data_IF_833954907850
#
_entry.id   IF_833954907850
#
_cell.length_a   1.000
_cell.length_b   1.000
_cell.length_c   1.000
_cell.angle_alpha   90.00
_cell.angle_beta   90.00
_cell.angle_gamma   90.00
#
_symmetry.space_group_name_H-M   'P 1'
#
loop_
_entity.id
_entity.type
_entity.pdbx_description
1 polymer ?
#
# COMPACT_ATOMS: atom_id res chain seq x y z
N UNK A 1 -28.64 -25.92 16.21
CA UNK A 1 -28.33 -24.92 15.26
C UNK A 1 -26.84 -24.70 14.92
N UNK A 2 -26.25 -25.29 13.74
CA UNK A 2 -25.16 -24.71 13.85
C UNK A 2 -24.53 -23.85 12.88
N UNK A 3 -24.44 -22.75 13.19
CA UNK A 3 -24.19 -21.36 12.36
C UNK A 3 -23.32 -21.63 11.16
N UNK A 4 -23.89 -21.86 9.99
CA UNK A 4 -22.89 -22.02 8.84
C UNK A 4 -22.19 -21.27 8.38
N UNK A 5 -21.26 -20.66 8.79
CA UNK A 5 -20.17 -19.62 8.78
C UNK A 5 -19.39 -20.55 7.09
N UNK A 6 -19.69 -20.17 5.93
CA UNK A 6 -18.88 -20.84 5.10
C UNK A 6 -16.97 -20.37 4.94
N UNK A 7 -16.51 -21.25 4.98
CA UNK A 7 -15.13 -21.07 4.88
C UNK A 7 -14.59 -20.27 4.28
N UNK A 8 -13.69 -19.22 5.15
CA UNK A 8 -13.31 -17.97 4.09
C UNK A 8 -12.59 -18.36 2.93
N UNK A 9 -12.77 -18.21 1.80
CA UNK A 9 -12.09 -18.45 0.71
C UNK A 9 -10.51 -18.30 1.21
N UNK A 10 -9.77 -18.93 0.71
CA UNK A 10 -8.48 -19.49 1.19
C UNK A 10 -7.01 -18.32 0.56
N UNK A 11 -8.08 -17.44 -0.22
CA UNK A 11 -7.00 -16.43 -1.25
C UNK A 11 -7.43 -15.48 -0.52
N UNK A 12 -8.46 -15.19 0.18
CA UNK A 12 -8.85 -14.04 0.67
C UNK A 12 -8.19 -13.53 1.99
N UNK A 13 -7.30 -12.00 2.25
CA UNK A 13 -6.74 -11.72 3.23
C UNK A 13 -7.78 -11.91 4.35
N UNK A 14 -7.64 -12.43 5.74
CA UNK A 14 -8.11 -12.48 6.50
C UNK A 14 -8.21 -10.42 7.32
N UNK A 15 -9.37 -10.31 7.58
CA UNK A 15 -9.38 -9.03 8.25
C UNK A 15 -8.16 -8.92 9.35
N UNK A 16 -7.96 -9.92 10.37
CA UNK A 16 -7.21 -9.72 11.01
C UNK A 16 -5.65 -9.37 10.99
N UNK A 17 -5.73 -10.42 9.41
CA UNK A 17 -3.78 -10.34 9.11
C UNK A 17 -4.13 -9.02 7.86
N UNK A 18 -5.19 -8.42 7.59
CA UNK A 18 -5.03 -7.28 6.95
C UNK A 18 -4.67 -6.22 8.15
N UNK A 19 -5.18 -5.88 9.17
CA UNK A 19 -4.91 -5.29 10.54
C UNK A 19 -3.53 -5.08 10.67
N UNK A 20 -3.04 -6.10 10.42
CA UNK A 20 -1.38 -6.33 10.90
C UNK A 20 -0.34 -6.14 10.13
N UNK A 21 -1.13 -6.69 8.45
CA UNK A 21 0.05 -6.41 7.66
C UNK A 21 0.11 -5.08 6.87
N UNK A 22 -0.58 -4.61 6.58
CA UNK A 22 -1.15 -3.28 6.14
C UNK A 22 -1.56 -2.08 6.88
N UNK A 23 -1.54 -0.97 6.56
CA UNK A 23 -1.41 0.00 7.20
C UNK A 23 -2.62 0.64 7.52
N UNK A 24 -3.02 0.77 8.33
CA UNK A 24 -4.69 1.17 9.14
C UNK A 24 -4.86 2.54 8.25
N UNK A 25 -6.78 2.02 8.05
CA UNK A 25 -6.72 3.29 7.07
C UNK A 25 -6.97 4.52 7.83
N UNK A 26 -6.89 4.69 9.00
CA UNK A 26 -7.50 5.72 9.91
C UNK A 26 -5.80 6.33 9.54
N UNK A 27 -4.99 5.77 9.86
CA UNK A 27 -3.12 6.24 10.04
C UNK A 27 -3.43 7.63 9.63
N UNK A 28 -2.62 8.14 9.86
CA UNK A 28 -2.36 9.84 9.30
C UNK A 28 -1.36 9.38 7.97
N UNK A 29 -1.41 10.77 6.95
CA UNK A 29 -0.77 10.84 6.02
C UNK A 29 0.67 10.68 6.29
N UNK A 30 1.35 11.16 7.39
CA UNK A 30 2.45 10.66 7.75
C UNK A 30 2.83 9.77 8.46
N UNK A 31 1.98 8.99 8.56
CA UNK A 31 2.68 7.38 9.47
C UNK A 31 2.30 6.53 8.14
N UNK A 32 1.72 6.45 7.18
CA UNK A 32 1.53 5.68 6.13
C UNK A 32 2.66 6.10 5.26
N UNK A 33 3.44 7.38 5.12
CA UNK A 33 4.79 7.94 4.26
C UNK A 33 5.49 6.74 5.28
N UNK A 34 5.46 6.61 6.25
CA UNK A 34 6.51 5.82 7.44
C UNK A 34 6.30 4.49 7.05
N UNK A 35 5.40 3.71 7.31
CA UNK A 35 5.19 2.52 6.88
C UNK A 35 5.60 1.65 5.83
N UNK A 36 6.65 0.50 6.15
CA UNK A 36 7.52 -0.23 5.62
C UNK A 36 6.55 -1.26 4.91
N UNK A 37 6.53 -0.95 3.58
CA UNK A 37 6.09 -2.35 2.65
C UNK A 37 7.37 -3.01 2.36
N UNK A 38 6.95 -4.70 2.24
CA UNK A 38 8.34 -6.11 1.71
C UNK A 38 8.86 -5.21 0.53
N UNK A 39 10.06 -5.07 0.68
CA UNK A 39 10.14 -5.10 -1.19
C UNK A 39 10.18 -5.65 -1.48
N UNK A 40 10.06 -5.52 -3.05
CA UNK A 40 9.40 -6.03 -4.76
C UNK A 40 10.71 -6.57 -4.84
N UNK A 41 10.96 -7.71 -4.61
CA UNK A 41 12.14 -8.39 -5.60
C UNK A 41 11.74 -9.14 -7.22
N UNK A 42 12.68 -8.46 -7.96
CA UNK A 42 12.55 -9.18 -9.29
C UNK A 42 13.18 -10.30 -9.19
N UNK A 43 12.41 -11.54 -9.59
CA UNK A 43 12.59 -12.81 -9.82
C UNK A 43 14.26 -13.44 -9.90
N UNK A 44 14.97 -13.41 -8.63
CA UNK A 44 16.49 -13.33 -8.55
C UNK A 44 16.71 -15.14 -9.70
N UNK A 45 16.80 -14.55 -11.14
CA UNK A 45 17.39 -16.03 -12.08
C UNK A 45 15.64 -16.58 -12.59
N UNK A 46 15.08 -15.79 -13.52
CA UNK A 46 14.37 -16.10 -14.75
C UNK A 46 14.52 -17.60 -15.20
N UNK A 47 14.95 -18.67 -14.83
CA UNK A 47 14.75 -19.77 -14.71
C UNK A 47 13.28 -20.12 -14.62
N UNK A 48 11.96 -19.96 -15.82
CA UNK A 48 10.95 -20.73 -15.45
C UNK A 48 10.77 -21.11 -14.48
N UNK A 49 9.99 -20.64 -13.51
CA UNK A 49 9.40 -20.76 -12.63
C UNK A 49 8.07 -21.71 -13.26
N UNK A 50 7.63 -23.17 -13.12
CA UNK A 50 6.62 -23.39 -13.27
C UNK A 50 5.10 -23.23 -11.98
N UNK A 51 3.82 -22.71 -12.58
CA UNK A 51 3.03 -22.22 -11.48
C UNK A 51 3.16 -23.34 -10.34
N UNK A 52 3.35 -24.64 -10.47
CA UNK A 52 3.50 -25.63 -9.48
C UNK A 52 4.39 -25.77 -8.48
N UNK A 53 5.54 -24.27 -8.80
CA UNK A 53 6.97 -24.37 -8.06
C UNK A 53 6.38 -23.45 -6.79
N UNK A 54 5.14 -22.31 -6.94
CA UNK A 54 5.09 -21.66 -5.69
C UNK A 54 3.91 -22.06 -5.22
N UNK A 55 3.31 -23.48 -5.15
CA UNK A 55 2.81 -24.33 -4.29
C UNK A 55 2.93 -25.37 -3.64
N UNK A 56 2.39 -25.79 -2.25
CA UNK A 56 2.44 -26.67 -1.29
C UNK A 56 1.47 -27.25 -1.15
N UNK A 57 1.49 -28.55 -0.58
CA UNK A 57 0.54 -29.72 -0.64
C UNK A 57 1.11 -29.89 0.94
N UNK A 58 1.66 -29.08 1.60
CA UNK A 58 2.63 -29.13 3.27
C UNK A 58 1.21 -27.93 3.59
N UNK A 59 0.88 -27.67 4.98
CA UNK A 59 0.80 -26.29 5.66
C UNK A 59 1.84 -25.52 5.40
N UNK A 60 1.13 -24.34 6.08
CA UNK A 60 1.80 -22.88 5.82
C UNK A 60 3.29 -23.44 7.46
N UNK A 61 4.10 -23.33 7.41
CA UNK A 61 5.15 -23.20 8.12
C UNK A 61 5.63 -22.32 9.08
N UNK A 62 5.00 -20.80 7.92
CA UNK A 62 5.08 -19.61 8.45
C UNK A 62 3.39 -19.15 9.06
N UNK A 63 3.51 -18.21 10.12
CA UNK A 63 1.84 -17.78 9.86
C UNK A 63 2.26 -16.70 11.31
N UNK A 64 3.10 -16.34 11.50
CA UNK A 64 3.27 -15.45 12.29
C UNK A 64 3.54 -13.72 11.45
N UNK A 65 2.32 -12.62 11.55
CA UNK A 65 2.36 -11.13 10.64
C UNK A 65 3.89 -10.64 10.62
N UNK A 66 4.71 -10.95 11.70
CA UNK A 66 5.96 -10.10 11.28
C UNK A 66 6.70 -10.87 10.99
N UNK A 67 7.26 -12.09 10.67
CA UNK A 67 7.87 -12.51 9.50
C UNK A 67 6.58 -12.43 8.06
N UNK A 68 5.80 -12.67 7.85
CA UNK A 68 5.11 -12.84 6.60
C UNK A 68 5.21 -11.12 6.02
N UNK A 69 5.23 -10.26 6.90
CA UNK A 69 5.31 -8.65 6.35
C UNK A 69 6.99 -8.74 6.19
N UNK A 70 7.87 -9.16 6.26
CA UNK A 70 9.01 -8.69 6.13
C UNK A 70 9.51 -9.94 4.61
N UNK A 71 8.21 -10.92 4.09
CA UNK A 71 8.61 -11.59 2.82
C UNK A 71 8.63 -10.69 1.90
N UNK A 72 9.83 -10.84 1.11
CA UNK A 72 9.74 -9.95 -0.31
C UNK A 72 8.77 -10.32 -1.42
N UNK A 73 8.00 -8.82 -1.68
CA UNK A 73 7.08 -9.35 -2.42
C UNK A 73 7.74 -9.33 -4.18
N UNK A 74 6.85 -10.81 -4.46
CA UNK A 74 7.38 -11.35 -6.18
C UNK A 74 6.61 -10.11 -7.04
N UNK A 75 7.45 -9.96 -8.25
CA UNK A 75 6.88 -8.38 -9.10
C UNK A 75 4.97 -8.79 -9.48
N UNK A 76 4.25 -7.87 -10.04
CA UNK A 76 2.93 -7.91 -10.24
C UNK A 76 2.49 -9.18 -11.14
N UNK A 77 3.45 -9.22 -12.35
CA UNK A 77 3.20 -9.88 -13.21
C UNK A 77 3.22 -11.59 -12.74
N UNK A 78 3.85 -12.08 -11.35
CA UNK A 78 4.12 -13.02 -10.92
C UNK A 78 3.04 -13.26 -10.36
N UNK A 79 2.57 -12.32 -9.37
CA UNK A 79 1.37 -12.20 -8.48
C UNK A 79 0.27 -12.71 -9.30
N UNK A 80 0.07 -11.68 -10.26
CA UNK A 80 -1.17 -12.26 -11.36
C UNK A 80 -1.22 -14.20 -12.03
N UNK A 81 -0.02 -14.38 -12.15
CA UNK A 81 0.15 -15.49 -12.98
C UNK A 81 -0.34 -16.41 -12.03
N UNK A 82 0.29 -16.46 -10.61
CA UNK A 82 0.47 -17.84 -9.49
C UNK A 82 -1.17 -16.96 -8.87
N UNK A 83 -1.62 -16.19 -8.53
CA UNK A 83 -3.15 -16.33 -8.57
C UNK A 83 -4.22 -16.99 -9.79
N UNK A 84 -4.20 -16.56 -11.14
CA UNK A 84 -4.32 -17.19 -12.07
C UNK A 84 -4.47 -18.68 -12.30
N UNK A 85 -3.33 -19.29 -11.17
CA UNK A 85 -3.18 -20.66 -11.30
C UNK A 85 -3.95 -21.08 -10.02
N UNK A 86 -4.03 -20.24 -8.76
CA UNK A 86 -4.62 -20.86 -7.29
C UNK A 86 -5.62 -21.77 -7.53
N UNK A 87 -6.44 -21.46 -8.26
CA UNK A 87 -8.30 -22.05 -8.17
C UNK A 87 -7.58 -23.84 -9.02
N UNK A 88 -6.85 -23.79 -9.91
CA UNK A 88 -6.57 -25.06 -10.01
C UNK A 88 -5.65 -25.87 -9.16
N UNK A 89 -4.55 -25.20 -8.60
CA UNK A 89 -3.83 -25.90 -7.27
C UNK A 89 -5.32 -26.02 -5.77
N UNK A 90 -5.80 -25.00 -5.77
CA UNK A 90 -6.54 -25.93 -4.56
C UNK A 90 -7.15 -26.59 -5.16
N UNK A 91 -7.61 -27.16 -5.79
CA UNK A 91 -8.76 -28.31 -6.32
C UNK A 91 -7.98 -29.29 -6.40
N UNK A 92 -6.47 -29.37 -6.93
CA UNK A 92 -5.26 -30.41 -6.63
C UNK A 92 -4.90 -30.73 -5.76
N UNK A 93 -5.39 -29.77 -4.20
CA UNK A 93 -5.14 -30.31 -3.12
C UNK A 93 -3.82 -29.35 -2.41
N UNK A 94 -3.63 -28.53 -2.91
CA UNK A 94 -2.42 -27.65 -2.59
C UNK A 94 -2.90 -26.62 -1.12
N UNK A 95 -1.65 -26.78 -0.50
CA UNK A 95 -2.49 -25.86 0.96
C UNK A 95 -1.69 -24.59 1.44
N UNK A 96 -1.07 -24.43 0.73
CA UNK A 96 0.14 -23.26 1.00
C UNK A 96 1.13 -22.68 -0.46
N UNK A 97 1.82 -21.82 -0.15
CA UNK A 97 2.56 -21.29 -1.20
C UNK A 97 4.04 -21.58 -0.95
N UNK A 98 4.98 -21.77 -1.92
CA UNK A 98 6.32 -21.58 -0.97
C UNK A 98 6.81 -19.96 -2.34
N UNK A 99 7.86 -19.74 -1.69
CA UNK A 99 8.49 -18.27 -1.70
C UNK A 99 9.74 -18.79 -2.88
N UNK A 100 9.35 -19.59 -4.39
CA UNK A 100 9.82 -19.62 -5.25
C UNK A 100 11.11 -18.55 -5.94
N UNK A 101 10.88 -17.37 -6.16
CA UNK A 101 10.83 -16.24 -6.13
C UNK A 101 12.49 -15.83 -5.68
N UNK A 102 12.57 -16.60 -4.36
CA UNK A 102 13.62 -16.20 -3.24
C UNK A 102 14.65 -17.22 -3.35
N UNK A 103 15.85 -16.98 -2.96
CA UNK A 103 16.93 -18.56 -3.03
C UNK A 103 16.93 -18.52 -1.69
N UNK A 104 16.51 -19.17 -0.85
CA UNK A 104 16.64 -20.26 -0.01
C UNK A 104 17.03 -21.06 0.25
N UNK A 105 17.72 -21.37 1.31
CA UNK A 105 18.20 -22.84 1.76
C UNK A 105 17.26 -23.82 2.10
N UNK A 106 16.46 -23.35 3.08
CA UNK A 106 15.23 -23.87 3.44
C UNK A 106 14.22 -23.38 2.70
N UNK A 107 12.91 -24.39 2.08
CA UNK A 107 11.70 -23.82 1.39
C UNK A 107 11.03 -23.69 2.54
N UNK A 108 10.37 -22.11 3.14
CA UNK A 108 9.44 -21.99 3.70
C UNK A 108 8.30 -21.75 2.97
N UNK A 109 6.94 -22.25 3.70
CA UNK A 109 5.51 -22.52 3.01
C UNK A 109 4.60 -21.22 4.14
N UNK A 110 3.97 -20.51 3.05
CA UNK A 110 3.11 -19.62 3.56
C UNK A 110 1.22 -19.56 3.26
N UNK A 111 1.05 -18.52 3.53
CA UNK A 111 -0.63 -19.11 3.93
C UNK A 111 -0.96 -18.50 2.39
N UNK A 112 -2.05 -19.04 2.01
CA UNK A 112 -2.33 -18.71 0.10
C UNK A 112 -2.68 -17.35 0.04
N UNK A 113 -3.56 -16.67 1.39
CA UNK A 113 -3.73 -15.63 0.85
C UNK A 113 -2.99 -14.10 1.14
N UNK A 114 -1.46 -14.73 1.42
CA UNK A 114 -0.23 -13.57 0.73
C UNK A 114 -0.11 -13.44 -0.46
N UNK A 115 -1.31 -14.06 -1.75
CA UNK A 115 -1.25 -13.72 -2.54
C UNK A 115 -1.82 -11.98 -2.97
N UNK A 116 -3.06 -12.10 -2.06
CA UNK A 116 -3.90 -10.94 -1.50
C UNK A 116 -3.05 -9.73 -1.15
N UNK A 117 -2.42 -10.19 0.34
CA UNK A 117 -1.47 -9.50 0.34
C UNK A 117 -0.24 -8.32 -0.31
N UNK A 118 -0.22 -9.03 -1.50
CA UNK A 118 1.17 -8.66 -1.68
C UNK A 118 0.48 -8.28 -3.40
N UNK A 119 -1.13 -8.56 -3.39
CA UNK A 119 -1.51 -7.51 -4.74
C UNK A 119 -2.15 -6.31 -4.04
N UNK A 120 -2.36 -6.08 -2.53
CA UNK A 120 -2.27 -4.58 -1.63
C UNK A 120 -1.24 -4.30 -1.31
N UNK A 121 -0.23 -4.79 -1.30
CA UNK A 121 1.17 -4.14 -1.27
C UNK A 121 1.58 -3.30 -2.62
N UNK A 122 1.23 -4.10 -3.64
CA UNK A 122 1.71 -3.60 -4.82
C UNK A 122 0.62 -1.78 -5.44
N UNK A 123 -0.82 -2.19 -5.07
CA UNK A 123 -1.39 -0.67 -5.20
C UNK A 123 -0.90 0.38 -4.20
N UNK A 124 -0.93 -0.13 -3.02
CA UNK A 124 -0.45 1.03 -1.63
C UNK A 124 0.71 1.72 -2.09
N UNK A 125 2.13 0.65 -2.91
CA UNK A 125 3.31 1.33 -2.90
C UNK A 125 3.08 2.28 -3.95
N UNK A 126 2.04 2.33 -5.22
CA UNK A 126 1.71 3.41 -6.08
C UNK A 126 1.73 5.00 -4.96
N UNK A 127 0.42 4.67 -4.16
CA UNK A 127 0.02 5.80 -3.19
C UNK A 127 1.10 6.64 -2.77
N UNK A 128 1.34 5.65 -1.83
CA UNK A 128 2.29 5.63 -0.72
C UNK A 128 3.85 6.54 -1.57
N UNK A 129 4.22 5.94 -2.86
CA UNK A 129 5.39 6.95 -3.20
C UNK A 129 5.10 8.20 -4.00
N UNK A 130 3.58 8.71 -3.93
CA UNK A 130 3.58 9.86 -4.32
C UNK A 130 3.24 11.22 -3.32
N UNK A 131 2.66 10.32 -2.30
CA UNK A 131 2.82 10.97 -0.68
C UNK A 131 4.14 11.38 -0.29
N UNK A 132 5.16 10.21 -0.24
CA UNK A 132 6.71 10.02 -0.03
C UNK A 132 7.04 11.19 -0.41
N UNK A 133 6.74 11.08 -1.99
CA UNK A 133 7.83 12.57 -2.70
C UNK A 133 7.45 13.58 -2.78
N UNK A 134 5.54 13.65 -2.30
CA UNK A 134 5.30 15.17 -1.52
C UNK A 134 5.66 15.60 -0.44
N UNK A 135 6.35 14.85 0.81
CA UNK A 135 6.44 15.17 1.89
C UNK A 135 7.95 15.37 1.80
N UNK A 136 8.88 14.71 0.85
CA UNK A 136 10.16 14.93 0.31
C UNK A 136 10.42 16.26 0.04
N UNK A 137 9.16 16.94 -1.03
CA UNK A 137 9.64 18.21 -1.19
C UNK A 137 8.91 18.87 -0.35
N UNK A 138 8.00 18.88 0.68
CA UNK A 138 7.45 19.82 1.61
C UNK A 138 8.91 19.87 2.79
N UNK A 139 9.65 19.07 2.85
CA UNK A 139 10.81 18.63 4.01
C UNK A 139 11.63 19.54 3.45
N UNK A 140 12.06 18.98 2.05
CA UNK A 140 13.19 20.41 1.10
C UNK A 140 12.76 21.92 1.68
N UNK A 141 11.81 22.30 1.18
CA UNK A 141 11.38 23.60 1.34
C UNK A 141 11.27 24.21 3.18
N UNK A 142 11.03 23.21 3.51
CA UNK A 142 11.16 23.48 5.24
C UNK A 142 12.78 24.08 5.16
N UNK A 143 13.82 23.25 4.73
CA UNK A 143 15.08 23.23 5.44
C UNK A 143 16.03 24.63 4.35
N UNK A 144 15.10 25.31 3.55
CA UNK A 144 15.42 26.49 2.49
C UNK A 144 15.24 27.05 3.29
N UNK A 145 13.63 27.44 3.90
CA UNK A 145 13.46 28.32 4.55
C UNK A 145 13.69 28.55 6.01
N UNK A 146 14.13 27.46 7.29
CA UNK A 146 15.09 27.82 7.75
C UNK A 146 16.11 28.39 7.98
N UNK A 147 16.86 28.22 6.65
CA UNK A 147 18.30 29.00 6.33
C UNK A 147 18.05 30.72 6.70
N UNK A 148 16.45 30.89 6.14
CA UNK A 148 16.24 32.35 5.46
C UNK A 148 15.40 32.80 7.10
N UNK A 149 16.03 33.28 7.97
CA UNK A 149 15.37 33.67 9.01
C UNK A 149 14.15 34.30 8.99
N UNK A 150 12.80 33.91 9.47
CA UNK A 150 11.53 34.41 10.01
C UNK A 150 10.60 34.97 8.99
N UNK A 151 10.21 33.85 8.02
CA UNK A 151 9.06 34.24 6.53
C UNK A 151 7.72 33.53 6.93
N UNK A 152 6.77 34.06 7.07
CA UNK A 152 5.27 33.48 7.44
C UNK A 152 5.44 32.05 6.61
N UNK A 153 6.15 31.89 5.73
CA UNK A 153 6.35 30.04 4.73
C UNK A 153 6.49 28.96 5.92
N UNK A 154 7.48 29.72 7.01
CA UNK A 154 7.75 28.58 7.81
C UNK A 154 6.21 28.29 9.03
N UNK A 155 5.63 28.97 9.24
CA UNK A 155 4.27 29.13 9.54
C UNK A 155 3.19 27.96 8.84
N UNK A 156 3.02 28.23 7.62
CA UNK A 156 2.26 27.87 6.87
C UNK A 156 2.93 25.99 6.32
N UNK A 157 4.35 25.70 5.99
CA UNK A 157 4.64 24.63 6.34
C UNK A 157 4.43 23.95 7.25
N UNK A 158 4.56 24.18 8.99
CA UNK A 158 4.09 23.85 9.95
C UNK A 158 3.27 23.79 10.46
N UNK A 159 1.84 24.39 9.89
CA UNK A 159 0.79 24.29 9.87
C UNK A 159 0.28 22.92 8.97
N UNK A 160 0.95 23.05 7.93
CA UNK A 160 0.85 21.47 6.65
C UNK A 160 0.83 20.36 7.15
N UNK A 161 2.19 20.03 7.88
CA UNK A 161 2.41 18.98 8.58
C UNK A 161 1.40 18.42 9.74
N UNK A 162 1.22 19.53 10.55
CA UNK A 162 0.41 19.07 11.48
C UNK A 162 -0.83 18.52 10.76
N UNK A 163 -1.52 19.39 9.88
CA UNK A 163 -3.11 18.58 9.32
C UNK A 163 -2.24 17.58 8.74
N UNK A 164 -1.39 17.34 7.75
CA UNK A 164 -0.82 16.09 7.41
C UNK A 164 -0.95 14.50 8.43
N UNK A 165 -0.50 15.29 9.53
CA UNK A 165 -0.41 14.25 10.57
C UNK A 165 -1.54 14.14 11.31
N UNK A 166 -2.60 14.83 10.86
CA UNK A 166 -4.02 14.81 11.97
C UNK A 166 -5.16 13.68 10.88
N UNK A 167 -4.51 14.32 9.44
CA UNK A 167 -5.75 13.65 8.16
C UNK A 167 -5.38 12.32 7.38
N UNK A 168 -6.49 11.34 7.56
CA UNK A 168 -6.37 10.12 7.39
C UNK A 168 -5.87 9.96 5.91
N UNK A 169 -4.83 9.39 5.45
CA UNK A 169 -4.18 8.66 4.20
C UNK A 169 -5.01 8.19 3.26
N UNK A 170 -6.34 7.81 3.58
CA UNK A 170 -7.57 6.95 2.79
C UNK A 170 -9.13 7.56 2.84
N UNK A 171 -9.35 7.02 2.33
CA UNK A 171 -10.71 7.38 1.83
C UNK A 171 -11.01 8.93 0.47
N UNK A 172 -12.21 9.57 0.80
CA UNK A 172 -12.49 10.48 0.04
C UNK A 172 -12.56 12.08 0.45
N UNK A 173 -11.75 13.25 -0.36
CA UNK A 173 -11.93 14.35 0.27
C UNK A 173 -13.42 15.03 0.26
N UNK A 174 -13.72 15.51 1.21
CA UNK A 174 -14.87 16.17 1.86
C UNK A 174 -15.09 17.31 1.46
N UNK A 175 -16.37 18.15 0.66
CA UNK A 175 -16.37 19.27 0.18
C UNK A 175 -16.16 19.98 -0.94
N UNK A 176 -15.88 18.80 -1.81
CA UNK A 176 -15.83 18.54 -3.48
C UNK A 176 -17.10 18.20 -3.78
N UNK A 177 -18.04 18.76 -4.58
CA UNK A 177 -18.77 18.60 -5.85
C UNK A 177 -18.81 17.14 -6.04
N UNK A 178 -17.52 16.75 -6.61
CA UNK A 178 -17.75 15.27 -6.75
C UNK A 178 -16.50 14.82 -5.61
N UNK A 179 -16.70 13.19 -5.50
CA UNK A 179 -15.92 12.64 -4.28
C UNK A 179 -14.09 12.77 -4.96
N UNK A 180 -13.19 12.79 -4.58
CA UNK A 180 -11.81 12.85 -4.65
C UNK A 180 -11.44 12.17 -3.75
N UNK A 181 -10.50 11.15 -4.60
CA UNK A 181 -9.50 10.36 -3.46
C UNK A 181 -8.37 11.27 -2.80
N UNK A 182 -8.39 11.01 -1.46
CA UNK A 182 -7.12 11.47 -0.75
C UNK A 182 -5.87 12.25 -1.31
N UNK A 183 -5.22 10.91 -2.09
CA UNK A 183 -4.02 11.23 -2.72
C UNK A 183 -4.08 12.36 -3.44
N UNK A 184 -5.12 12.91 -4.03
CA UNK A 184 -5.11 13.80 -5.00
C UNK A 184 -4.28 15.40 -3.84
N UNK A 185 -4.47 15.06 -2.51
CA UNK A 185 -4.05 16.48 -2.12
C UNK A 185 -2.70 16.37 -2.45
N UNK A 186 -2.05 15.29 -2.52
CA UNK A 186 -0.48 15.02 -2.87
C UNK A 186 -0.09 16.23 -3.50
N UNK A 187 -0.94 16.43 -4.67
CA UNK A 187 -0.42 17.81 -5.96
C UNK A 187 -0.42 18.58 -5.72
N UNK A 188 -0.97 18.97 -4.56
CA UNK A 188 -0.65 20.35 -4.14
C UNK A 188 0.49 20.93 -3.70
N UNK A 189 1.08 19.72 -2.79
CA UNK A 189 2.44 19.77 -2.71
C UNK A 189 4.01 19.67 -3.81
N UNK A 190 3.63 19.30 -4.88
CA UNK A 190 4.43 19.08 -6.16
C UNK A 190 4.41 20.20 -6.83
N UNK A 191 5.65 20.20 -7.23
CA UNK A 191 6.07 21.66 -7.68
C UNK A 191 5.67 21.72 -9.50
N UNK A 192 5.61 20.34 -9.45
CA UNK A 192 5.36 20.50 -11.01
C UNK A 192 4.10 19.36 -11.61
N UNK A 193 3.42 19.03 -10.97
CA UNK A 193 2.49 18.68 -11.62
C UNK A 193 1.26 19.64 -11.88
N UNK A 194 0.25 19.43 -13.15
CA UNK A 194 -0.47 20.32 -13.52
C UNK A 194 -2.03 20.12 -12.51
N UNK A 195 -1.89 21.36 -12.30
CA UNK A 195 -3.62 20.91 -11.15
C UNK A 195 -4.81 20.59 -12.31
N UNK A 196 -5.67 19.56 -11.68
CA UNK A 196 -6.57 19.33 -12.52
C UNK A 196 -7.93 19.92 -12.47
N UNK A 197 -8.58 19.53 -13.12
CA UNK A 197 -10.04 20.18 -12.71
C UNK A 197 -10.73 20.11 -11.83
N UNK A 198 -10.48 19.15 -11.19
CA UNK A 198 -10.91 18.84 -9.73
C UNK A 198 -10.39 20.33 -8.53
N UNK A 199 -9.21 20.44 -8.88
CA UNK A 199 -8.28 21.29 -8.37
C UNK A 199 -8.78 22.77 -8.05
N UNK A 200 -9.09 22.76 -9.51
CA UNK A 200 -9.87 23.76 -10.57
C UNK A 200 -11.09 24.41 -9.20
N UNK A 201 -11.82 23.32 -9.42
CA UNK A 201 -13.29 23.29 -8.79
C UNK A 201 -12.83 23.53 -7.19
N UNK A 202 -12.73 22.80 -6.54
CA UNK A 202 -12.18 23.38 -5.07
C UNK A 202 -11.69 24.10 -5.09
N UNK A 203 -10.49 24.93 -5.65
CA UNK A 203 -10.22 26.41 -5.51
C UNK A 203 -11.25 27.56 -6.04
N UNK A 204 -12.24 27.37 -6.90
CA UNK A 204 -13.19 27.67 -7.23
C UNK A 204 -14.55 28.05 -5.80
N UNK A 205 -14.76 26.69 -4.96
CA UNK A 205 -15.54 26.48 -4.49
C UNK A 205 -15.15 27.61 -2.87
N UNK A 206 -14.01 27.33 -2.56
CA UNK A 206 -13.27 28.04 -1.40
C UNK A 206 -13.62 29.33 -1.72
N UNK A 207 -13.19 29.80 -2.99
CA UNK A 207 -13.45 31.32 -2.88
C UNK A 207 -14.64 31.74 -2.79
N UNK A 208 -15.82 30.62 -3.26
CA UNK A 208 -17.20 31.30 -3.49
C UNK A 208 -17.90 31.55 -1.64
N UNK A 209 -17.13 30.34 -0.95
CA UNK A 209 -17.71 30.25 0.38
C UNK A 209 -16.94 31.07 1.64
N UNK A 210 -15.88 32.24 0.96
CA UNK A 210 -15.79 33.17 1.39
C UNK A 210 -15.87 34.71 1.55
N UNK A 211 -16.97 34.06 0.35
CA UNK A 211 -17.97 35.61 -0.03
C UNK A 211 -19.27 36.18 0.55
#
# INVERSE_FOLDING_TARGET
MPTGQQPPDALTLPSTAREELLPKLDASVLEFCAFKFPVATPVARARTHANTDFFSRSGPTVADYVTLRNIPAPTKEVVDTVRAAAPSMLRAGYKSLVCAHLSQTVPRTIPLYMLDFWDEVHALRHIQRVWVRSEEHLRKRRRLYEKEKGGSSNAVIQHTYDMLGLTSWYGLLRGSQEPEPMVMLAEYLLPTTWLRTAHENQMANLLKADL
#
